data_IF_882571389638
#
_entry.id   IF_882571389638
#
_cell.length_a   1.000
_cell.length_b   1.000
_cell.length_c   1.000
_cell.angle_alpha   90.00
_cell.angle_beta   90.00
_cell.angle_gamma   90.00
#
_symmetry.space_group_name_H-M   'P 1'
#
loop_
_entity.id
_entity.type
_entity.pdbx_description
1 polymer ?
#
# COMPACT_ATOMS: atom_id res chain seq x y z
N UNK A 1 2.82 -20.01 5.48
CA UNK A 1 3.87 -20.28 4.37
C UNK A 1 5.75 -19.74 4.94
N UNK A 2 5.80 -21.11 4.80
CA UNK A 2 7.85 -20.90 5.13
C UNK A 2 7.94 -20.67 3.60
N UNK A 3 8.24 -19.42 2.96
CA UNK A 3 8.93 -19.08 1.74
C UNK A 3 10.28 -18.28 1.64
N UNK A 4 11.11 -19.36 1.63
CA UNK A 4 12.67 -18.07 1.87
C UNK A 4 13.08 -17.07 1.24
N UNK A 5 11.88 -16.88 -0.07
CA UNK A 5 12.22 -15.41 -0.81
C UNK A 5 11.05 -14.76 0.86
N UNK A 6 10.07 -14.85 1.03
CA UNK A 6 9.83 -13.88 2.10
C UNK A 6 11.04 -13.77 3.55
N UNK A 7 11.96 -15.03 3.79
CA UNK A 7 12.96 -14.56 4.95
C UNK A 7 13.73 -13.71 4.35
N UNK A 8 14.36 -13.86 3.06
CA UNK A 8 15.45 -13.28 2.64
C UNK A 8 14.93 -11.94 1.79
N UNK A 9 13.84 -11.77 1.93
CA UNK A 9 13.03 -10.64 1.37
C UNK A 9 13.03 -10.25 -0.32
N UNK A 10 13.50 -11.24 -1.08
CA UNK A 10 13.97 -11.47 -2.31
C UNK A 10 12.73 -12.25 -3.24
N UNK A 11 11.48 -11.61 -2.99
CA UNK A 11 10.08 -12.04 -3.40
C UNK A 11 10.14 -12.64 -4.71
N UNK A 12 10.81 -11.56 -5.81
CA UNK A 12 11.21 -11.90 -7.20
C UNK A 12 11.69 -12.88 -7.71
N UNK A 13 12.71 -13.54 -6.57
CA UNK A 13 13.33 -14.96 -7.23
C UNK A 13 12.17 -16.10 -7.40
N UNK A 14 10.84 -16.24 -6.48
CA UNK A 14 10.37 -17.07 -6.66
C UNK A 14 9.43 -17.36 -7.81
N UNK A 15 9.65 -15.71 -8.98
CA UNK A 15 8.99 -16.06 -10.03
C UNK A 15 7.42 -16.69 -9.80
N UNK A 16 6.59 -16.54 -9.10
CA UNK A 16 5.28 -16.80 -8.70
C UNK A 16 4.67 -15.66 -7.59
N UNK A 17 3.50 -15.04 -7.60
CA UNK A 17 2.67 -14.39 -6.90
C UNK A 17 2.83 -14.93 -5.65
N UNK A 18 3.08 -13.92 -4.95
CA UNK A 18 3.19 -14.46 -3.00
C UNK A 18 1.69 -14.51 -2.73
N UNK A 19 1.11 -15.34 -2.24
CA UNK A 19 -0.01 -15.41 -1.87
C UNK A 19 -0.27 -15.94 -0.14
N UNK A 20 -0.60 -14.70 0.40
CA UNK A 20 -0.85 -15.06 1.89
C UNK A 20 -2.23 -14.97 2.25
N UNK A 21 -2.65 -15.37 3.67
CA UNK A 21 -4.01 -15.38 4.21
C UNK A 21 -4.83 -14.47 4.04
N UNK A 22 -4.24 -13.02 3.72
CA UNK A 22 -5.18 -11.90 3.81
C UNK A 22 -4.48 -11.06 3.45
N UNK A 23 -5.14 -9.72 3.26
CA UNK A 23 -4.94 -8.33 2.43
C UNK A 23 -3.56 -7.57 3.72
N UNK A 24 -4.05 -7.85 4.84
CA UNK A 24 -2.95 -7.15 5.40
C UNK A 24 -1.55 -7.76 5.78
N UNK A 25 -1.38 -9.19 5.88
CA UNK A 25 -0.47 -9.84 5.61
C UNK A 25 0.44 -9.48 4.05
N UNK A 26 -0.49 -9.58 3.17
CA UNK A 26 0.37 -9.56 2.00
C UNK A 26 0.73 -7.61 1.99
N UNK A 27 0.36 -6.50 2.37
CA UNK A 27 0.72 -5.25 2.61
C UNK A 27 2.21 -5.24 3.55
N UNK A 28 2.15 -6.26 5.01
CA UNK A 28 3.06 -6.27 6.16
C UNK A 28 4.74 -6.67 4.85
N UNK A 29 4.08 -7.74 4.25
CA UNK A 29 5.32 -8.59 3.50
C UNK A 29 5.52 -7.54 2.73
N UNK A 30 4.83 -6.78 1.75
CA UNK A 30 5.43 -5.84 0.72
C UNK A 30 6.14 -4.96 1.28
N UNK A 31 5.67 -4.39 2.42
CA UNK A 31 6.50 -3.65 2.96
C UNK A 31 8.09 -3.97 3.72
N UNK A 32 7.55 -5.15 4.01
CA UNK A 32 9.14 -5.79 4.98
C UNK A 32 9.90 -6.07 3.77
N UNK A 33 9.59 -6.74 2.72
CA UNK A 33 10.49 -6.76 1.78
C UNK A 33 10.77 -5.51 0.37
N UNK A 34 10.41 -4.20 0.59
CA UNK A 34 10.74 -2.92 0.29
C UNK A 34 12.16 -2.30 0.99
N UNK A 35 13.60 -3.06 0.38
CA UNK A 35 14.56 -2.60 1.15
C UNK A 35 15.08 -1.39 1.24
N UNK A 36 15.41 -0.89 2.81
CA UNK A 36 16.03 0.28 2.29
C UNK A 36 15.16 1.35 2.78
N UNK A 37 13.89 1.01 3.05
CA UNK A 37 13.00 2.02 2.80
C UNK A 37 12.06 1.42 4.04
N UNK A 38 12.17 2.06 5.34
CA UNK A 38 10.99 2.13 6.30
C UNK A 38 10.10 2.21 5.82
N UNK A 39 8.60 1.45 7.09
CA UNK A 39 7.26 1.75 6.29
C UNK A 39 6.88 3.17 6.54
N UNK A 40 7.33 4.35 7.25
CA UNK A 40 6.84 5.48 7.32
C UNK A 40 7.07 6.09 5.99
N UNK A 41 8.48 5.86 5.81
CA UNK A 41 9.41 6.71 4.19
C UNK A 41 8.15 5.54 3.02
N UNK A 42 7.53 4.46 3.25
CA UNK A 42 7.20 3.90 2.02
C UNK A 42 5.98 4.79 1.27
N UNK A 43 6.19 5.05 0.09
CA UNK A 43 5.47 5.57 -1.11
C UNK A 43 4.66 4.69 -1.43
N UNK A 44 2.82 4.99 -1.28
CA UNK A 44 2.10 4.35 -1.67
C UNK A 44 1.11 5.21 -1.77
N UNK A 45 0.34 4.69 -3.02
CA UNK A 45 -1.12 4.87 -3.35
C UNK A 45 -1.92 3.91 -3.37
N UNK A 46 -3.14 4.16 -3.05
CA UNK A 46 -4.25 3.34 -3.20
C UNK A 46 -5.73 3.94 -3.94
N UNK A 47 -6.01 3.00 -5.34
CA UNK A 47 -6.56 3.64 -6.25
C UNK A 47 -8.03 2.54 -6.26
N UNK A 48 -9.59 2.82 -6.49
CA UNK A 48 -10.26 2.42 -6.16
C UNK A 48 -10.27 1.24 -7.96
N UNK A 49 -10.32 1.59 -8.63
CA UNK A 49 -9.66 0.91 -10.50
C UNK A 49 -8.80 2.04 -10.84
N UNK A 50 -8.55 1.32 -12.04
CA UNK A 50 -7.77 2.56 -13.47
C UNK A 50 -8.75 2.93 -14.15
N UNK A 51 -10.43 3.16 -13.98
CA UNK A 51 -11.55 3.51 -14.39
C UNK A 51 -11.85 5.04 -13.46
N UNK A 52 -11.38 5.00 -12.21
CA UNK A 52 -11.57 6.09 -11.11
C UNK A 52 -10.61 6.64 -11.08
N UNK A 53 -9.75 7.66 -11.13
CA UNK A 53 -8.68 7.96 -10.69
C UNK A 53 -8.91 9.30 -10.09
N UNK A 54 -9.80 10.00 -9.86
CA UNK A 54 -10.34 11.12 -9.29
C UNK A 54 -10.12 11.24 -7.96
N UNK A 55 -9.74 10.40 -7.17
CA UNK A 55 -10.14 10.16 -5.96
C UNK A 55 -8.57 8.89 -5.02
N UNK A 56 -7.78 9.00 -4.61
CA UNK A 56 -6.79 8.09 -4.66
C UNK A 56 -6.10 8.23 -3.20
N UNK A 57 -6.04 7.49 -1.78
CA UNK A 57 -5.34 7.69 -1.31
C UNK A 57 -3.97 7.81 -1.10
N UNK A 58 -3.15 8.93 -0.81
CA UNK A 58 -1.33 8.61 -0.60
C UNK A 58 -0.91 8.27 0.82
N UNK A 59 0.41 7.78 0.75
CA UNK A 59 1.09 7.59 2.33
C UNK A 59 1.46 8.74 2.51
N UNK A 60 1.80 9.59 4.36
CA UNK A 60 2.77 10.15 4.58
C UNK A 60 3.49 11.29 3.49
N UNK A 61 4.12 10.18 3.21
CA UNK A 61 5.67 10.44 2.86
C UNK A 61 5.31 10.89 1.07
N UNK A 62 4.44 10.58 0.59
CA UNK A 62 4.09 11.40 -0.70
C UNK A 62 3.80 13.15 -0.43
N UNK A 63 2.99 13.42 0.74
CA UNK A 63 2.23 14.29 1.10
C UNK A 63 2.85 15.89 0.43
N UNK A 64 4.20 15.73 1.12
CA UNK A 64 5.13 17.15 0.49
C UNK A 64 5.10 17.14 -0.90
N UNK A 65 4.91 15.80 -1.72
CA UNK A 65 5.46 15.88 -3.51
C UNK A 65 3.81 16.81 -3.60
N UNK A 66 2.71 15.98 -3.24
CA UNK A 66 1.42 15.99 -3.54
C UNK A 66 0.72 17.38 -4.13
N UNK A 67 1.72 18.26 -2.53
CA UNK A 67 1.58 19.63 -2.05
C UNK A 67 1.81 20.43 -3.30
N UNK A 68 3.04 20.54 -3.95
CA UNK A 68 3.35 21.28 -5.08
C UNK A 68 2.84 20.87 -6.40
N UNK A 69 1.51 19.81 -6.65
CA UNK A 69 1.01 19.14 -8.16
C UNK A 69 0.14 20.47 -8.04
N UNK A 70 0.24 21.29 -8.85
CA UNK A 70 -0.82 22.11 -9.33
C UNK A 70 -2.38 21.64 -9.84
N UNK A 71 -2.04 20.11 -9.87
CA UNK A 71 -3.67 19.34 -10.79
C UNK A 71 -4.20 18.36 -9.56
N UNK A 72 -3.41 18.39 -8.24
CA UNK A 72 -4.32 17.51 -7.32
C UNK A 72 -4.19 18.29 -6.03
N UNK A 73 -5.97 18.34 -5.87
CA UNK A 73 -6.17 18.89 -4.05
C UNK A 73 -5.97 17.71 -3.01
N UNK A 74 -5.81 17.84 -1.73
CA UNK A 74 -5.47 17.04 -0.59
C UNK A 74 -7.41 17.51 -0.23
N UNK A 75 -8.08 16.77 -0.57
CA UNK A 75 -9.18 17.16 -0.07
C UNK A 75 -9.29 16.34 1.41
N UNK A 76 -8.67 15.62 2.27
CA UNK A 76 -8.62 15.35 3.45
C UNK A 76 -7.35 14.60 3.93
N UNK A 77 -7.26 14.78 5.07
CA UNK A 77 -5.75 13.92 5.79
C UNK A 77 -6.07 12.82 6.80
N UNK A 78 -4.85 12.36 7.18
CA UNK A 78 -5.21 11.45 8.47
C UNK A 78 -5.83 10.37 8.34
N UNK A 79 -6.20 9.63 7.08
CA UNK A 79 -6.75 8.60 7.21
C UNK A 79 -5.71 7.44 7.15
N UNK A 80 -6.62 6.23 8.23
CA UNK A 80 -5.86 4.93 8.32
C UNK A 80 -6.06 3.77 7.50
N UNK A 81 -5.25 3.04 6.91
CA UNK A 81 -6.25 2.01 6.32
C UNK A 81 -6.84 0.95 7.22
N UNK A 82 -8.11 1.16 7.39
CA UNK A 82 -8.56 -0.02 7.93
C UNK A 82 -8.94 -1.66 7.58
N UNK A 83 -9.13 -1.97 8.01
CA UNK A 83 -8.83 -4.08 8.06
C UNK A 83 -10.50 -4.54 8.67
N UNK A 84 -11.12 -5.05 7.88
CA UNK A 84 -12.00 -5.88 8.60
C UNK A 84 -11.36 -7.05 9.76
N UNK A 85 -12.34 -7.77 10.62
CA UNK A 85 -12.04 -8.74 11.54
C UNK A 85 -11.17 -10.02 11.06
N UNK A 86 -11.21 -10.29 9.63
CA UNK A 86 -10.41 -11.64 8.97
C UNK A 86 -9.14 -10.94 8.39
N UNK A 87 -8.72 -9.41 8.24
CA UNK A 87 -7.56 -8.89 7.75
C UNK A 87 -7.40 -8.66 6.61
N UNK A 88 -8.67 -8.96 6.20
CA UNK A 88 -8.77 -8.25 4.54
C UNK A 88 -8.90 -6.22 4.44
N UNK A 89 -8.36 -5.81 3.47
CA UNK A 89 -8.53 -4.72 3.33
C UNK A 89 -9.92 -4.11 3.12
N UNK A 90 -10.40 -3.23 3.99
CA UNK A 90 -11.59 -2.54 3.82
C UNK A 90 -11.94 -2.19 2.07
N UNK A 91 -13.66 -1.61 1.57
CA UNK A 91 -13.74 -1.29 0.78
C UNK A 91 -12.82 0.36 0.18
N UNK A 92 -12.52 0.92 -0.75
CA UNK A 92 -12.41 2.32 -1.26
C UNK A 92 -13.35 2.90 -0.45
N UNK A 93 -13.31 4.15 0.16
CA UNK A 93 -14.70 4.95 0.78
C UNK A 93 -14.00 5.94 0.06
N UNK A 94 -14.40 6.33 -1.48
CA UNK A 94 -14.45 8.04 -2.23
C UNK A 94 -15.82 8.37 -1.75
N UNK A 95 -15.79 9.65 -1.98
CA UNK A 95 -17.45 10.27 -1.76
C UNK A 95 -17.77 9.88 -2.83
#
# INVERSE_FOLDING_TARGET
>A
MNANVLTSSFIRRGMIPLVLDNTKECLQAALRCNWGVSTEKARLIRIPNTLHLEHIYVSEALLPEIRTMPYIEVIQEGIDLEFDHDGYLTPFRGV
#
